data_IF_887626700717
#
_entry.id   IF_887626700717
#
_cell.length_a   1.000
_cell.length_b   1.000
_cell.length_c   1.000
_cell.angle_alpha   90.00
_cell.angle_beta   90.00
_cell.angle_gamma   90.00
#
_symmetry.space_group_name_H-M   'P 1'
#
loop_
_entity.id
_entity.type
_entity.pdbx_description
1 polymer ?
#
# COMPACT_ATOMS: atom_id res chain seq x y z
N UNK A 1 -27.72 -8.19 -9.67
CA UNK A 1 -27.55 -9.74 -8.94
C UNK A 1 -28.45 -10.32 -8.95
N UNK A 2 -28.28 -11.59 -9.41
CA UNK A 2 -29.79 -12.36 -9.05
C UNK A 2 -29.36 -13.97 -7.52
N UNK A 3 -29.75 -13.59 -7.06
CA UNK A 3 -30.54 -14.33 -5.58
C UNK A 3 -29.38 -15.44 -5.40
N UNK A 4 -28.70 -15.39 -4.48
CA UNK A 4 -28.23 -16.75 -3.59
C UNK A 4 -26.89 -16.49 -3.14
N UNK A 5 -25.85 -15.80 -3.77
CA UNK A 5 -24.43 -16.03 -3.23
C UNK A 5 -24.16 -15.44 -2.21
N UNK A 6 -24.26 -15.76 -0.63
CA UNK A 6 -23.30 -15.02 -0.21
C UNK A 6 -21.70 -14.65 -0.08
N UNK A 7 -21.16 -13.87 -0.40
CA UNK A 7 -19.86 -13.78 -0.32
C UNK A 7 -19.06 -14.41 0.30
N UNK A 8 -18.29 -15.64 -0.45
CA UNK A 8 -17.62 -16.54 0.59
C UNK A 8 -16.39 -15.67 1.34
N UNK A 9 -16.43 -16.71 2.95
CA UNK A 9 -15.88 -16.07 4.09
C UNK A 9 -13.98 -15.37 3.53
N UNK A 10 -13.39 -16.90 2.45
CA UNK A 10 -12.20 -16.45 1.98
C UNK A 10 -12.33 -14.92 1.55
N UNK A 11 -13.15 -14.59 0.50
CA UNK A 11 -12.95 -12.89 0.28
C UNK A 11 -13.10 -12.19 1.04
N UNK A 12 -13.57 -12.12 2.60
CA UNK A 12 -13.47 -11.60 3.34
C UNK A 12 -12.56 -11.24 4.55
N UNK A 13 -11.36 -12.52 4.35
CA UNK A 13 -10.43 -12.53 5.07
C UNK A 13 -8.87 -11.89 5.05
N UNK A 14 -8.47 -11.36 5.68
CA UNK A 14 -6.90 -10.37 5.35
C UNK A 14 -6.43 -10.99 4.15
N UNK A 15 -5.22 -11.74 4.78
CA UNK A 15 -4.41 -12.49 3.84
C UNK A 15 -4.94 -13.20 2.60
N UNK A 16 -6.05 -13.42 2.24
CA UNK A 16 -6.27 -14.11 1.32
C UNK A 16 -6.57 -12.75 0.18
N UNK A 17 -6.32 -11.69 0.07
CA UNK A 17 -6.08 -11.15 -0.71
C UNK A 17 -4.54 -11.10 -1.58
N UNK A 18 -3.37 -11.53 -0.89
CA UNK A 18 -2.12 -11.78 -1.24
C UNK A 18 -2.55 -13.12 -2.26
N UNK A 19 -2.78 -13.52 -0.86
CA UNK A 19 -2.82 -15.46 -1.53
C UNK A 19 -4.39 -15.40 -2.99
N UNK A 20 -4.89 -13.99 -3.40
CA UNK A 20 -5.04 -14.10 -5.00
C UNK A 20 -4.88 -13.54 -5.60
N UNK A 21 -4.08 -12.18 -5.57
CA UNK A 21 -3.29 -11.44 -6.31
C UNK A 21 -1.63 -11.97 -6.56
N UNK A 22 -0.94 -12.51 -5.21
CA UNK A 22 0.06 -12.71 -5.98
C UNK A 22 0.68 -14.03 -6.77
N UNK A 23 0.14 -15.57 -7.14
CA UNK A 23 0.17 -16.39 -7.60
C UNK A 23 -0.27 -15.58 -9.51
N UNK A 24 0.27 -16.34 -10.57
CA UNK A 24 -0.06 -16.33 -11.76
C UNK A 24 -1.34 -17.51 -12.13
N UNK A 25 -1.14 -18.48 -11.34
CA UNK A 25 -1.78 -19.62 -11.74
C UNK A 25 -2.85 -19.84 -10.41
N UNK A 26 -4.32 -19.98 -10.15
CA UNK A 26 -5.07 -20.29 -8.92
C UNK A 26 -6.29 -21.07 -9.35
N UNK A 27 -6.45 -21.74 -8.61
CA UNK A 27 -7.33 -23.15 -8.97
C UNK A 27 -8.46 -22.56 -7.78
N UNK A 28 -9.96 -22.55 -7.70
CA UNK A 28 -10.70 -22.50 -7.14
C UNK A 28 -11.37 -23.90 -7.07
N UNK A 29 -11.98 -24.32 -5.97
CA UNK A 29 -12.63 -25.71 -5.66
C UNK A 29 -13.82 -25.80 -4.46
N UNK A 30 -15.19 -26.18 -4.83
CA UNK A 30 -15.76 -25.96 -3.96
C UNK A 30 -15.76 -26.50 -2.62
N UNK A 31 -16.61 -26.83 -1.44
CA UNK A 31 -16.05 -27.42 -0.17
C UNK A 31 -16.53 -29.24 -0.83
N UNK A 32 -16.79 -29.82 -1.56
CA UNK A 32 -17.01 -30.93 -2.15
C UNK A 32 -15.63 -31.53 -2.76
N UNK A 33 -14.83 -30.62 -2.58
CA UNK A 33 -13.39 -30.55 -3.70
C UNK A 33 -13.88 -30.72 -5.46
N UNK A 34 -14.90 -30.16 -5.79
CA UNK A 34 -14.91 -30.55 -6.88
C UNK A 34 -14.75 -29.02 -7.52
N UNK A 35 -13.91 -28.97 -8.70
CA UNK A 35 -13.68 -27.95 -9.36
C UNK A 35 -14.37 -26.90 -9.93
N UNK A 36 -13.79 -25.75 -9.68
CA UNK A 36 -15.03 -24.26 -9.85
C UNK A 36 -14.40 -23.99 -11.45
N UNK A 37 -12.93 -23.56 -11.36
CA UNK A 37 -12.22 -22.98 -12.25
C UNK A 37 -10.89 -22.29 -11.92
N UNK A 38 -10.28 -21.68 -13.06
CA UNK A 38 -9.18 -20.87 -12.55
C UNK A 38 -9.12 -18.90 -12.32
N UNK A 39 -8.51 -18.77 -11.72
CA UNK A 39 -8.47 -17.20 -11.13
C UNK A 39 -8.87 -16.36 -12.68
N UNK A 40 -8.42 -16.87 -13.82
CA UNK A 40 -7.88 -15.85 -15.00
C UNK A 40 -9.24 -15.90 -15.86
N UNK A 41 -10.04 -17.55 -15.89
CA UNK A 41 -11.17 -17.49 -16.26
C UNK A 41 -12.07 -16.77 -15.41
N UNK A 42 -12.45 -16.80 -14.16
CA UNK A 42 -13.44 -16.46 -13.03
C UNK A 42 -12.99 -14.80 -13.20
N UNK A 43 -12.07 -14.03 -13.74
CA UNK A 43 -11.34 -13.05 -14.05
C UNK A 43 -12.84 -11.75 -13.56
N UNK A 44 -13.70 -11.94 -14.58
CA UNK A 44 -14.72 -11.03 -14.07
C UNK A 44 -16.13 -10.88 -13.05
N UNK A 45 -15.88 -12.59 -12.88
CA UNK A 45 -16.53 -12.71 -12.00
C UNK A 45 -15.98 -12.43 -10.21
N UNK A 46 -14.79 -12.39 -10.38
CA UNK A 46 -13.80 -11.74 -8.91
C UNK A 46 -13.79 -10.48 -8.91
N UNK A 47 -13.57 -9.89 -9.86
CA UNK A 47 -13.75 -8.47 -9.70
C UNK A 47 -14.59 -8.13 -9.41
N UNK A 48 -16.07 -8.58 -9.99
CA UNK A 48 -17.45 -8.48 -9.23
C UNK A 48 -17.55 -8.52 -7.76
N UNK A 49 -16.93 -9.02 -7.27
CA UNK A 49 -17.10 -9.72 -5.91
C UNK A 49 -15.51 -9.04 -4.83
N UNK A 50 -14.79 -8.73 -5.55
CA UNK A 50 -13.47 -8.20 -5.11
C UNK A 50 -13.04 -7.00 -5.25
N UNK A 51 -13.64 -5.99 -5.86
CA UNK A 51 -13.58 -4.89 -6.74
C UNK A 51 -11.93 -5.01 -7.30
N UNK A 52 -11.42 -6.00 -7.80
CA UNK A 52 -10.20 -5.80 -8.05
C UNK A 52 -10.02 -5.76 -9.38
N UNK A 53 -9.54 -5.21 -10.10
CA UNK A 53 -9.69 -4.77 -11.48
C UNK A 53 -9.52 -6.07 -12.54
N UNK A 54 -10.11 -6.49 -13.07
CA UNK A 54 -10.02 -7.69 -14.29
C UNK A 54 -8.72 -8.11 -14.63
N UNK A 55 -8.01 -7.14 -15.22
CA UNK A 55 -7.04 -7.21 -15.73
C UNK A 55 -5.82 -7.07 -14.48
N UNK A 56 -5.84 -7.17 -13.40
CA UNK A 56 -5.04 -7.04 -12.09
C UNK A 56 -5.25 -8.97 -11.64
N UNK A 57 -6.00 -9.53 -12.10
CA UNK A 57 -6.82 -10.71 -11.20
C UNK A 57 -6.28 -11.61 -12.67
N UNK A 58 -6.13 -11.04 -13.92
CA UNK A 58 -5.68 -12.08 -14.74
C UNK A 58 -4.23 -12.12 -14.81
N UNK A 59 -4.01 -10.92 -15.04
CA UNK A 59 -2.40 -10.50 -15.27
C UNK A 59 -1.27 -10.27 -14.37
N UNK A 60 -1.68 -9.75 -13.51
CA UNK A 60 -1.13 -9.32 -11.66
C UNK A 60 -1.13 -7.89 -11.30
N UNK A 61 -0.32 -7.51 -10.32
CA UNK A 61 -0.36 -6.04 -10.24
C UNK A 61 0.63 -5.13 -11.09
N UNK A 62 1.23 -5.65 -12.14
CA UNK A 62 1.94 -5.10 -12.96
C UNK A 62 1.32 -4.80 -14.54
N UNK A 63 0.08 -5.28 -14.50
CA UNK A 63 -0.82 -5.30 -15.33
C UNK A 63 -1.58 -3.31 -15.92
N UNK A 64 -1.62 -3.38 -14.47
CA UNK A 64 -1.94 -1.72 -14.91
C UNK A 64 -1.26 -0.95 -13.40
N UNK A 65 -1.09 0.83 -14.09
CA UNK A 65 -0.87 1.56 -13.42
C UNK A 65 -1.54 1.90 -12.19
N UNK A 66 -1.82 1.50 -10.88
CA UNK A 66 -2.21 1.59 -9.77
C UNK A 66 -2.08 2.08 -8.94
N UNK A 67 -3.46 2.74 -8.48
CA UNK A 67 -2.92 3.97 -6.95
C UNK A 67 -2.66 3.35 -5.77
N UNK A 68 -2.08 4.42 -4.64
CA UNK A 68 -2.23 3.18 -3.26
C UNK A 68 -3.37 3.61 -3.05
N UNK A 69 -4.41 4.28 -2.84
CA UNK A 69 -5.66 3.86 -2.22
C UNK A 69 -6.72 3.19 -3.18
N UNK A 70 -5.95 2.40 -4.66
CA UNK A 70 -6.61 1.89 -5.19
C UNK A 70 -6.69 0.33 -4.42
N UNK A 71 -5.56 0.20 -4.26
CA UNK A 71 -4.85 -1.13 -3.21
C UNK A 71 -5.44 -1.10 -2.30
N UNK A 72 -5.88 -0.21 -1.05
CA UNK A 72 -6.37 -0.18 -0.20
C UNK A 72 -7.50 -0.32 0.11
N UNK A 73 -8.37 0.24 -1.13
CA UNK A 73 -9.79 0.11 -1.34
C UNK A 73 -10.72 -1.85 -1.32
N UNK A 74 -9.37 -2.21 -2.01
CA UNK A 74 -9.49 -3.85 -1.61
C UNK A 74 -9.52 -4.52 -0.64
N UNK A 75 -8.84 -4.22 0.41
CA UNK A 75 -8.94 -4.47 1.99
C UNK A 75 -10.34 -3.70 2.59
N UNK A 76 -10.89 -2.65 1.86
CA UNK A 76 -11.73 -2.26 2.89
C UNK A 76 -13.04 -2.92 3.43
N UNK A 77 -13.25 -4.15 3.30
CA UNK A 77 -14.11 -5.14 3.58
C UNK A 77 -13.90 -6.01 4.33
N UNK A 78 -12.32 -6.36 4.18
CA UNK A 78 -11.71 -7.98 4.63
C UNK A 78 -11.88 -7.30 6.24
N UNK A 79 -11.52 -8.47 6.79
CA UNK A 79 -11.76 -8.77 8.52
C UNK A 79 -10.32 -9.43 8.56
N UNK A 80 -9.70 -9.64 9.87
CA UNK A 80 -8.36 -10.14 10.59
C UNK A 80 -9.35 -10.25 11.74
N UNK A 81 -8.51 -11.34 12.41
CA UNK A 81 -9.05 -11.58 13.66
C UNK A 81 -8.05 -10.58 14.83
N UNK A 82 -6.87 -10.19 14.17
CA UNK A 82 -5.97 -9.44 15.08
C UNK A 82 -6.06 -7.58 14.61
N UNK A 83 -6.65 -7.00 14.97
CA UNK A 83 -6.41 -5.15 14.00
C UNK A 83 -5.04 -4.95 14.00
N UNK A 84 -3.85 -5.10 14.06
CA UNK A 84 -2.65 -4.82 13.51
C UNK A 84 -2.71 -5.82 11.85
N UNK A 85 -3.38 -7.39 12.21
CA UNK A 85 -2.77 -7.55 10.80
C UNK A 85 -3.61 -7.00 9.68
N UNK A 86 -4.64 -6.14 9.95
CA UNK A 86 -5.23 -5.18 8.89
C UNK A 86 -3.75 -4.86 7.88
N UNK A 87 -3.40 -4.28 8.59
CA UNK A 87 -1.94 -3.08 8.46
C UNK A 87 -1.04 -4.87 7.75
N UNK A 88 -0.43 -5.95 8.39
CA UNK A 88 0.42 -6.63 7.65
C UNK A 88 -0.45 -7.52 6.58
N UNK A 89 -1.39 -7.71 6.45
CA UNK A 89 -1.82 -8.34 5.42
C UNK A 89 -1.67 -7.39 3.88
N UNK A 90 -1.93 -6.42 3.69
CA UNK A 90 -1.27 -5.44 3.05
C UNK A 90 0.24 -5.39 2.42
N UNK A 91 1.06 -5.63 3.57
CA UNK A 91 2.98 -5.35 2.94
C UNK A 91 3.64 -5.59 1.95
N UNK A 92 3.29 -7.11 1.39
CA UNK A 92 3.26 -7.48 0.41
C UNK A 92 2.74 -6.58 -1.34
N UNK A 93 1.93 -6.34 -0.69
CA UNK A 93 1.18 -5.52 -1.98
C UNK A 93 1.79 -4.20 -2.24
N UNK A 94 2.36 -3.69 -1.00
CA UNK A 94 2.85 -2.30 -1.08
C UNK A 94 4.42 -2.65 -1.36
N UNK A 95 4.51 -3.70 -1.00
CA UNK A 95 6.63 -3.92 -1.15
C UNK A 95 6.95 -3.34 -0.05
N UNK A 96 6.53 -3.03 0.72
CA UNK A 96 7.32 -2.74 2.44
C UNK A 96 7.39 -3.52 3.29
N UNK A 97 8.49 -3.40 3.85
CA UNK A 97 9.06 -4.32 4.90
C UNK A 97 8.83 -3.58 6.89
N UNK A 98 8.01 -4.03 7.39
CA UNK A 98 8.27 -3.57 8.68
C UNK A 98 7.95 -4.91 9.73
N UNK A 99 8.55 -5.05 11.05
CA UNK A 99 8.54 -5.55 11.88
C UNK A 99 7.11 -5.90 12.41
N UNK A 100 6.70 -6.91 12.73
CA UNK A 100 5.28 -6.97 13.47
C UNK A 100 5.37 -6.94 14.84
N UNK A 101 4.30 -6.59 15.69
CA UNK A 101 4.69 -5.58 16.88
C UNK A 101 2.92 -6.32 17.45
N UNK A 102 2.86 -7.03 17.81
CA UNK A 102 1.56 -7.37 18.03
C UNK A 102 1.05 -6.82 19.27
N UNK A 103 0.07 -6.30 19.44
CA UNK A 103 -0.34 -5.46 20.67
C UNK A 103 -0.17 -4.24 19.88
N UNK A 104 0.37 -3.26 18.81
CA UNK A 104 -0.12 -2.36 18.84
C UNK A 104 -0.91 -1.50 18.19
N UNK A 105 -1.89 -2.61 18.11
CA UNK A 105 -3.39 -2.19 17.84
C UNK A 105 -3.42 -1.26 16.40
N UNK A 106 -4.49 -0.52 16.21
CA UNK A 106 -4.53 0.20 15.25
C UNK A 106 -3.18 0.98 14.75
N UNK A 107 -2.22 1.63 15.46
CA UNK A 107 -1.32 2.09 14.99
C UNK A 107 -0.10 1.50 14.32
N UNK A 108 -0.51 -0.16 13.80
CA UNK A 108 0.06 -0.53 13.28
C UNK A 108 0.06 0.04 11.01
N UNK A 109 -1.77 0.43 11.01
CA UNK A 109 -1.93 0.56 9.95
C UNK A 109 -1.24 2.41 9.50
N UNK A 110 -1.30 2.77 10.34
CA UNK A 110 -0.62 4.16 10.76
C UNK A 110 1.08 3.71 10.28
N UNK A 111 1.54 2.76 10.77
CA UNK A 111 2.63 2.34 10.54
C UNK A 111 3.22 2.45 8.83
N UNK A 112 2.04 1.61 8.65
CA UNK A 112 2.50 1.13 7.15
C UNK A 112 1.92 2.10 6.56
N UNK A 113 0.81 3.08 6.62
CA UNK A 113 1.10 4.10 5.07
C UNK A 113 2.16 5.07 5.68
N UNK A 114 3.13 5.49 6.73
CA UNK A 114 4.38 6.05 7.22
C UNK A 114 5.55 5.23 5.91
N UNK A 115 5.67 4.02 6.03
CA UNK A 115 6.49 3.04 5.33
C UNK A 115 6.33 3.68 3.95
N UNK A 116 4.55 3.74 3.31
CA UNK A 116 4.81 3.44 2.30
C UNK A 116 4.85 5.18 1.55
N UNK A 117 4.21 6.40 2.41
CA UNK A 117 5.16 7.17 2.30
C UNK A 117 6.46 7.45 1.71
N UNK A 118 7.72 7.22 2.46
CA UNK A 118 8.46 7.10 2.01
C UNK A 118 9.32 6.23 1.05
N UNK A 119 8.54 5.51 0.74
CA UNK A 119 8.82 4.86 -0.38
C UNK A 119 8.15 5.03 -2.06
N UNK A 120 7.25 5.76 -2.11
CA UNK A 120 6.04 6.23 -2.47
C UNK A 120 6.12 7.19 -2.99
N UNK A 121 5.94 8.20 -3.87
CA UNK A 121 5.25 9.83 -4.03
C UNK A 121 3.66 9.85 -4.29
N UNK A 122 3.23 8.94 -4.18
CA UNK A 122 1.44 8.61 -4.62
C UNK A 122 0.60 9.42 -3.19
N UNK A 123 0.17 10.63 -3.89
CA UNK A 123 -0.61 11.41 -3.25
C UNK A 123 -1.89 11.10 -2.95
N UNK A 124 -2.18 9.53 -3.55
CA UNK A 124 -3.75 9.03 -3.24
C UNK A 124 -3.70 8.21 -1.63
N UNK A 125 -2.53 8.13 -1.51
CA UNK A 125 -2.38 7.66 -0.02
C UNK A 125 -3.51 8.38 0.90
N UNK A 126 -3.85 9.77 0.92
CA UNK A 126 -4.45 11.07 1.04
C UNK A 126 -5.68 11.34 0.55
N UNK A 127 -6.41 10.55 0.01
CA UNK A 127 -7.65 10.47 -1.02
C UNK A 127 -8.63 9.62 -0.24
N UNK A 128 -8.61 9.23 1.32
CA UNK A 128 -9.69 8.46 2.33
C UNK A 128 -10.62 9.72 2.28
N UNK A 129 -11.92 9.04 2.79
CA UNK A 129 -12.82 9.80 3.55
C UNK A 129 -13.33 9.03 4.71
N UNK A 130 -13.22 9.60 6.41
CA UNK A 130 -14.01 8.52 7.07
C UNK A 130 -15.37 8.65 7.57
N UNK A 131 -15.97 7.29 7.51
CA UNK A 131 -16.94 7.60 7.84
C UNK A 131 -17.62 8.46 8.78
N UNK A 132 -16.87 8.27 10.29
CA UNK A 132 -16.89 8.85 11.65
C UNK A 132 -16.03 10.54 11.47
N UNK A 133 -16.07 11.79 12.10
CA UNK A 133 -15.62 12.25 12.67
C UNK A 133 -14.25 11.73 12.94
N UNK A 134 -13.12 12.58 12.95
CA UNK A 134 -11.93 12.04 13.39
C UNK A 134 -11.12 13.01 14.20
N UNK A 135 -10.50 13.09 15.23
CA UNK A 135 -9.51 13.90 16.01
C UNK A 135 -8.11 13.94 15.56
N UNK A 136 -7.42 14.64 14.71
CA UNK A 136 -5.86 15.02 14.49
C UNK A 136 -5.27 14.45 13.72
N UNK A 137 -5.59 13.24 13.37
CA UNK A 137 -4.37 12.47 12.28
C UNK A 137 -4.33 13.09 10.74
N UNK A 138 -3.61 13.19 9.74
CA UNK A 138 -3.29 12.99 8.25
C UNK A 138 -3.63 11.92 8.01
N UNK A 139 -3.15 10.67 8.75
CA UNK A 139 -3.25 9.45 8.21
C UNK A 139 -4.65 8.60 8.25
N UNK A 140 -4.93 7.95 7.52
CA UNK A 140 -6.37 6.58 7.89
C UNK A 140 -5.61 5.85 9.10
N UNK A 141 -6.96 5.74 9.37
CA UNK A 141 -6.98 4.19 11.04
C UNK A 141 -7.08 3.43 10.52
N UNK A 142 -8.24 2.93 8.64
CA UNK A 142 -8.54 1.81 8.82
C UNK A 142 -8.32 1.67 7.07
N UNK A 143 -8.20 0.69 6.57
CA UNK A 143 -8.66 0.60 5.11
C UNK A 143 -9.87 0.97 4.74
N UNK A 144 -10.82 0.73 5.62
CA UNK A 144 -12.08 0.95 4.97
C UNK A 144 -12.56 2.29 5.14
N UNK A 145 -11.52 2.88 5.37
CA UNK A 145 -11.47 4.54 4.81
C UNK A 145 -11.22 5.13 3.41
N UNK A 146 -10.39 3.96 2.69
CA UNK A 146 -10.59 3.71 1.20
C UNK A 146 -11.27 3.60 0.65
N UNK A 147 -12.90 2.61 1.14
CA UNK A 147 -13.59 1.85 0.62
C UNK A 147 -14.31 2.42 -0.88
N UNK A 148 -14.15 3.96 -1.04
CA UNK A 148 -14.70 4.82 -1.91
C UNK A 148 -13.53 4.96 -3.13
N UNK A 149 -12.32 4.62 -2.75
CA UNK A 149 -11.42 5.11 -3.70
C UNK A 149 -11.06 4.17 -4.76
N UNK A 150 -11.75 3.13 -5.19
CA UNK A 150 -11.11 1.89 -6.12
C UNK A 150 -11.35 2.81 -7.65
N UNK A 151 -11.77 3.85 -7.86
CA UNK A 151 -11.53 4.97 -9.34
C UNK A 151 -10.42 5.80 -8.94
N UNK A 152 -9.91 6.06 -8.07
CA UNK A 152 -8.86 7.06 -7.78
C UNK A 152 -7.52 6.89 -8.39
N UNK A 153 -7.18 7.24 -9.62
CA UNK A 153 -6.42 7.33 -10.47
C UNK A 153 -5.11 7.64 -10.18
N UNK A 154 -3.86 7.46 -10.03
CA UNK A 154 -2.24 7.69 -9.61
C UNK A 154 -1.81 9.29 -10.45
N UNK A 155 -2.05 9.84 -10.25
CA UNK A 155 -1.49 11.58 -10.66
C UNK A 155 0.42 11.36 -10.65
N UNK A 156 0.89 11.77 -11.70
CA UNK A 156 2.29 12.26 -11.51
C UNK A 156 2.47 13.71 -10.51
N UNK A 157 3.42 13.85 -9.74
CA UNK A 157 3.69 14.71 -8.91
C UNK A 157 3.32 15.99 -9.55
N UNK A 158 4.17 16.52 -10.63
CA UNK A 158 3.63 17.82 -11.23
C UNK A 158 2.34 18.32 -12.09
N UNK A 159 1.57 17.30 -12.05
CA UNK A 159 0.60 17.31 -12.80
C UNK A 159 -0.74 17.76 -11.46
N UNK A 160 0.02 16.81 -9.78
CA UNK A 160 -1.04 16.74 -9.11
C UNK A 160 -0.66 18.22 -8.51
N UNK A 161 0.57 18.63 -8.72
CA UNK A 161 0.56 20.34 -8.16
C UNK A 161 -0.26 21.48 -9.04
N UNK A 162 0.25 21.64 -10.19
CA UNK A 162 -0.65 21.89 -10.99
C UNK A 162 -1.99 22.06 -10.90
N UNK A 163 -2.79 20.94 -10.77
CA UNK A 163 -4.18 21.04 -10.15
C UNK A 163 -4.29 21.67 -9.53
N UNK A 164 -3.50 21.25 -8.21
CA UNK A 164 -3.55 21.90 -6.57
C UNK A 164 -3.75 23.18 -6.85
N UNK A 165 -2.72 23.78 -6.97
CA UNK A 165 -2.73 25.34 -7.26
C UNK A 165 -3.49 26.07 -8.55
N UNK A 166 -4.60 25.32 -9.49
CA UNK A 166 -5.62 26.04 -9.87
C UNK A 166 -6.96 25.47 -8.99
N UNK A 167 -7.09 24.69 -8.41
CA UNK A 167 -7.59 24.90 -7.26
C UNK A 167 -7.92 25.44 -6.31
N UNK A 168 -6.57 25.80 -5.48
CA UNK A 168 -6.37 27.30 -4.72
C UNK A 168 -7.19 28.30 -5.02
N UNK A 169 -6.60 28.36 -6.48
CA UNK A 169 -6.86 29.63 -7.34
C UNK A 169 -8.15 29.84 -7.46
N UNK A 170 -9.02 29.19 -8.12
CA UNK A 170 -10.54 29.47 -7.93
C UNK A 170 -11.34 29.22 -6.96
N UNK A 171 -10.83 28.70 -5.64
CA UNK A 171 -11.43 28.82 -4.51
C UNK A 171 -11.14 30.23 -3.58
N UNK A 172 -9.92 30.78 -3.70
CA UNK A 172 -9.63 31.94 -3.14
C UNK A 172 -9.96 33.18 -4.02
N UNK A 173 -10.66 33.35 -4.73
CA UNK A 173 -11.14 34.59 -5.81
C UNK A 173 -10.32 35.51 -4.77
N UNK A 174 -9.42 36.46 -5.06
CA UNK A 174 -9.43 38.04 -4.78
C UNK A 174 -7.91 37.91 -3.72
N UNK A 175 -7.21 37.10 -4.04
CA UNK A 175 -5.98 37.28 -2.84
C UNK A 175 -5.08 36.67 -3.91
N UNK A 176 -3.90 37.40 -4.23
CA UNK A 176 -2.72 36.59 -5.42
C UNK A 176 -2.33 35.33 -4.91
N UNK A 177 -2.49 34.51 -4.97
CA UNK A 177 -1.69 33.02 -4.42
C UNK A 177 -0.01 32.97 -4.43
N UNK A 178 0.57 33.78 -5.00
CA UNK A 178 1.99 34.20 -3.78
C UNK A 178 1.24 34.22 -2.09
N UNK A 179 0.86 33.07 -1.71
CA UNK A 179 1.64 32.65 -1.13
C UNK A 179 2.64 32.50 -0.62
N UNK A 180 3.54 33.46 0.23
CA UNK A 180 5.08 33.44 0.62
C UNK A 180 5.11 32.79 1.43
N UNK A 181 5.39 31.62 0.52
CA UNK A 181 6.33 30.15 0.31
C UNK A 181 7.48 30.84 0.38
N UNK A 182 8.48 31.27 0.94
CA UNK A 182 9.53 31.92 0.71
C UNK A 182 10.33 30.78 0.38
N UNK A 183 10.57 31.48 -0.83
CA UNK A 183 11.82 30.77 -1.02
C UNK A 183 12.46 29.43 -1.07
N UNK A 184 11.60 28.21 -1.51
CA UNK A 184 11.49 27.08 -1.74
C UNK A 184 11.39 26.80 -2.33
N UNK A 185 12.89 26.64 -3.63
CA UNK A 185 12.98 25.91 -5.15
C UNK A 185 12.25 24.49 -4.73
N UNK A 186 11.18 23.80 -4.82
CA UNK A 186 11.08 22.47 -5.08
C UNK A 186 12.15 21.81 -6.22
N UNK A 187 13.26 21.98 -5.31
CA UNK A 187 14.20 21.42 -6.05
C UNK A 187 14.42 19.80 -5.79
N UNK A 188 14.34 19.73 -7.59
CA UNK A 188 14.61 17.94 -7.33
C UNK A 188 16.47 17.83 -7.48
N UNK A 189 16.82 17.86 -6.17
CA UNK A 189 18.22 18.27 -6.08
C UNK A 189 18.27 17.41 -4.40
N UNK A 190 19.54 16.89 -4.43
CA UNK A 190 19.44 15.50 -3.75
C UNK A 190 19.64 15.63 -2.02
N UNK A 191 18.96 16.47 -1.17
CA UNK A 191 19.41 17.02 -0.24
C UNK A 191 19.18 15.71 0.80
N UNK A 192 18.92 14.71 0.72
CA UNK A 192 19.41 13.08 1.23
C UNK A 192 20.79 12.67 1.00
N UNK A 193 21.60 13.51 0.25
CA UNK A 193 23.10 12.75 0.31
C UNK A 193 23.76 13.30 2.06
N UNK A 194 23.91 14.62 2.47
CA UNK A 194 24.54 15.32 3.27
C UNK A 194 23.78 14.69 4.91
N UNK A 195 23.13 13.63 4.97
CA UNK A 195 23.18 12.51 6.29
C UNK A 195 23.37 11.48 5.54
N UNK A 196 23.49 11.03 4.27
CA UNK A 196 24.87 9.58 4.16
C UNK A 196 25.83 9.82 4.17
N UNK A 197 26.59 11.44 4.05
CA UNK A 197 28.17 11.80 4.09
C UNK A 197 28.30 11.56 5.53
N UNK A 198 27.17 12.16 6.49
CA UNK A 198 27.40 12.00 8.04
C UNK A 198 27.33 10.71 8.50
N UNK A 199 26.69 9.65 7.87
CA UNK A 199 26.40 8.40 7.76
C UNK A 199 27.82 7.44 7.64
N UNK A 200 27.90 7.98 6.32
CA UNK A 200 29.12 7.01 6.05
C UNK A 200 30.75 7.43 6.72
N UNK A 201 30.74 8.64 7.40
CA UNK A 201 31.94 9.32 8.38
C UNK A 201 31.90 8.12 9.21
N UNK A 202 30.73 8.26 10.07
CA UNK A 202 30.06 7.59 11.09
C UNK A 202 30.29 5.91 11.14
N UNK A 203 30.09 5.54 10.10
CA UNK A 203 29.99 4.03 9.67
C UNK A 203 32.09 3.85 9.62
N UNK A 204 32.46 4.67 9.18
CA UNK A 204 34.04 4.63 8.74
C UNK A 204 34.90 4.59 9.84
N UNK A 205 34.33 5.37 10.92
CA UNK A 205 34.77 5.31 12.19
C UNK A 205 35.18 4.64 13.11
N UNK A 206 33.20 3.71 13.17
CA UNK A 206 33.40 2.74 13.79
C UNK A 206 34.16 1.09 13.06
N UNK A 207 34.24 1.13 11.80
CA UNK A 207 34.71 0.23 11.38
C UNK A 207 36.46 -0.18 12.04
N UNK A 208 36.97 0.75 12.61
CA UNK A 208 38.78 0.49 13.06
C UNK A 208 38.30 0.44 14.79
N UNK A 209 37.54 -0.23 14.99
CA UNK A 209 37.67 -0.43 16.77
C UNK A 209 37.13 -1.66 17.29
N UNK A 210 36.83 -2.78 15.98
CA UNK A 210 37.16 -4.35 16.33
C UNK A 210 37.45 -4.94 15.63
N UNK A 211 38.72 -5.56 15.44
CA UNK A 211 39.14 -6.38 14.61
C UNK A 211 38.80 -7.83 15.67
N UNK A 212 37.88 -8.53 14.22
CA UNK A 212 37.67 -9.82 14.22
C UNK A 212 37.50 -10.25 13.62
N UNK A 213 38.22 -11.48 12.66
CA UNK A 213 38.54 -12.24 11.53
C UNK A 213 37.14 -13.39 11.84
N UNK A 214 36.60 -14.10 11.20
CA UNK A 214 36.24 -14.63 10.15
C UNK A 214 35.75 -15.62 9.30
N UNK A 215 36.33 -16.59 8.85
CA UNK A 215 36.28 -17.10 7.50
C UNK A 215 35.35 -17.88 7.45
N UNK A 216 34.27 -17.69 5.98
CA UNK A 216 33.02 -18.74 5.89
C UNK A 216 33.33 -19.70 4.76
N UNK A 217 33.72 -21.06 5.32
CA UNK A 217 33.79 -22.23 4.15
C UNK A 217 32.53 -22.45 3.78
N UNK A 218 32.21 -22.98 2.67
CA UNK A 218 31.11 -23.48 1.65
C UNK A 218 30.33 -24.58 2.69
N UNK A 219 28.95 -24.57 2.34
CA UNK A 219 28.27 -25.86 2.60
C UNK A 219 26.60 -25.77 2.63
N UNK A 220 25.91 -26.92 1.87
CA UNK A 220 24.78 -26.67 1.51
C UNK A 220 23.69 -27.06 2.95
N UNK A 221 22.47 -27.51 2.90
CA UNK A 221 21.35 -27.78 3.27
C UNK A 221 20.11 -26.52 3.72
N UNK A 222 18.97 -26.93 3.42
CA UNK A 222 17.79 -28.09 3.15
C UNK A 222 16.59 -27.63 3.53
N UNK A 223 15.70 -27.79 2.99
CA UNK A 223 14.16 -27.02 3.27
C UNK A 223 14.13 -28.63 5.03
N UNK A 224 12.94 -27.57 5.88
CA UNK A 224 11.64 -28.52 6.37
C UNK A 224 10.95 -27.47 6.54
#
# INVERSE_FOLDING_TARGET
>A
MPFGWQKPEWFRRGWTLQELIAPRELEFFNKDWAPIGNKRRLAAVLEAITRIPFEVLRDGLAAKRLSVAQIMSWAADRKTERVEDRAYSLMGLFGVNMPMLYGEGEKAFQRLQLEIIRTSSDQSIFAWNPWKPRTGSVLADDPSDFRGCGRIEKVEPDQFVDRLTRYIERRVHGRSPYIRLGSWKISTNPVHWRRLAWLKKRAHSVSQQHHVSFSVSNGYIGMQ
#
